data_IF_880914470948
#
_entry.id   IF_880914470948
#
_cell.length_a   1.000
_cell.length_b   1.000
_cell.length_c   1.000
_cell.angle_alpha   90.00
_cell.angle_beta   90.00
_cell.angle_gamma   90.00
#
_symmetry.space_group_name_H-M   'P 1'
#
loop_
_entity.id
_entity.type
_entity.pdbx_description
1 polymer ?
#
# COMPACT_ATOMS: atom_id res chain seq x y z
N UNK A 1 -5.60 0.10 27.42
CA UNK A 1 -4.78 0.78 26.91
C UNK A 1 -4.41 -0.05 25.58
N UNK A 2 -4.22 1.35 24.69
CA UNK A 2 -3.89 1.43 22.93
C UNK A 2 -2.67 1.28 22.60
N UNK A 3 -1.81 0.46 22.58
CA UNK A 3 -0.46 0.45 22.27
C UNK A 3 -0.34 0.63 20.84
N UNK A 4 -0.18 1.41 19.52
CA UNK A 4 0.77 2.11 18.55
C UNK A 4 0.84 0.20 17.79
N UNK A 5 0.14 -0.38 17.15
CA UNK A 5 0.49 -1.68 16.53
C UNK A 5 0.27 -2.20 15.31
N UNK A 6 0.23 -1.15 14.59
CA UNK A 6 -0.40 -2.28 12.83
C UNK A 6 0.21 -1.36 11.84
N UNK A 7 1.06 -0.65 11.36
CA UNK A 7 2.25 0.03 10.43
C UNK A 7 2.67 -0.99 9.69
N UNK A 8 2.80 -2.13 9.84
CA UNK A 8 3.74 -2.77 9.18
C UNK A 8 3.36 -4.51 8.65
N UNK A 9 2.66 -4.59 7.45
CA UNK A 9 2.40 -6.05 6.68
C UNK A 9 1.66 -6.32 5.64
N UNK A 10 2.61 -6.44 4.72
CA UNK A 10 2.19 -6.46 3.52
C UNK A 10 3.56 -6.32 2.29
N UNK A 11 3.79 -7.35 1.56
CA UNK A 11 3.52 -8.75 0.39
C UNK A 11 4.94 -8.82 -0.49
N UNK A 12 5.28 -9.56 -1.63
CA UNK A 12 4.09 -10.33 -2.86
C UNK A 12 5.05 -10.47 -3.87
N UNK A 13 5.03 -11.55 -4.55
CA UNK A 13 5.02 -11.47 -6.12
C UNK A 13 4.83 -12.91 -7.03
N UNK A 14 4.31 -13.09 -7.97
CA UNK A 14 4.40 -13.67 -9.08
C UNK A 14 6.00 -15.96 -9.40
N UNK A 15 5.29 -16.80 -9.79
CA UNK A 15 3.64 -16.86 -10.48
C UNK A 15 3.36 -18.68 -10.02
N UNK A 16 1.86 -19.10 -10.13
CA UNK A 16 1.60 -20.40 -10.31
C UNK A 16 0.30 -20.41 -10.32
N UNK A 17 -0.66 -20.68 -11.64
CA UNK A 17 -2.23 -21.13 -11.42
C UNK A 17 -2.47 -22.16 -10.19
N UNK A 18 -3.16 -22.09 -9.87
CA UNK A 18 -4.27 -22.85 -8.68
C UNK A 18 -5.25 -22.24 -7.90
N UNK A 19 -6.24 -22.50 -7.28
CA UNK A 19 -6.97 -22.12 -6.30
C UNK A 19 -8.53 -21.24 -6.34
N UNK A 20 -8.85 -20.80 -7.59
CA UNK A 20 -9.86 -20.85 -7.59
C UNK A 20 -10.40 -21.98 -8.61
N UNK A 21 -11.63 -22.74 -7.49
CA UNK A 21 -12.25 -23.54 -8.52
C UNK A 21 -12.76 -23.43 -10.16
N UNK A 22 -13.12 -24.49 -10.86
CA UNK A 22 -13.35 -24.09 -12.20
C UNK A 22 -14.48 -23.86 -12.34
N UNK A 23 -14.34 -22.35 -12.82
CA UNK A 23 -16.07 -21.93 -13.75
C UNK A 23 -15.34 -21.77 -14.78
N UNK A 24 -16.14 -22.27 -15.92
CA UNK A 24 -16.09 -22.31 -17.53
C UNK A 24 -15.12 -20.93 -18.32
N UNK A 25 -13.83 -21.27 -19.09
CA UNK A 25 -13.03 -20.13 -19.80
C UNK A 25 -13.58 -19.64 -20.43
N UNK A 26 -14.48 -18.76 -20.02
CA UNK A 26 -15.32 -17.51 -20.53
C UNK A 26 -14.05 -16.16 -21.61
N UNK A 27 -14.29 -16.31 -22.80
CA UNK A 27 -13.52 -15.50 -23.82
C UNK A 27 -14.45 -13.85 -23.74
N UNK A 28 -13.70 -13.21 -23.91
CA UNK A 28 -13.79 -11.82 -24.20
C UNK A 28 -14.09 -11.13 -23.30
N UNK A 29 -13.45 -10.01 -22.19
CA UNK A 29 -13.03 -9.12 -21.80
C UNK A 29 -12.42 -7.94 -22.12
N UNK A 30 -12.21 -7.16 -22.33
CA UNK A 30 -11.61 -5.94 -22.82
C UNK A 30 -10.65 -5.70 -21.74
N UNK A 31 -9.68 -6.35 -21.83
CA UNK A 31 -7.85 -6.03 -20.73
C UNK A 31 -7.34 -4.52 -20.74
N UNK A 32 -7.32 -3.76 -19.96
CA UNK A 32 -6.77 -2.39 -19.96
C UNK A 32 -5.11 -2.79 -20.25
N UNK A 33 -4.32 -1.69 -20.23
CA UNK A 33 -2.49 -2.01 -20.38
C UNK A 33 -2.56 -1.93 -18.79
N UNK A 34 -1.98 -2.92 -18.49
CA UNK A 34 -1.19 -3.23 -17.57
C UNK A 34 -0.33 -2.16 -16.90
N UNK A 35 -0.67 -0.89 -16.12
CA UNK A 35 0.09 -0.51 -15.40
C UNK A 35 0.91 -0.60 -14.53
N UNK A 36 2.30 -0.75 -15.25
CA UNK A 36 3.46 -0.77 -13.94
C UNK A 36 4.44 0.54 -13.65
N UNK A 37 4.44 1.22 -12.59
CA UNK A 37 5.46 1.70 -11.81
C UNK A 37 6.42 1.81 -11.23
N UNK A 38 7.67 2.24 -10.86
CA UNK A 38 8.74 1.77 -9.90
C UNK A 38 9.19 3.42 -9.38
N UNK A 39 9.69 3.08 -8.18
CA UNK A 39 9.74 4.28 -7.28
C UNK A 39 11.45 4.06 -6.86
N UNK A 40 11.95 4.79 -6.64
CA UNK A 40 13.15 5.31 -5.57
C UNK A 40 12.21 5.78 -4.36
N UNK A 41 13.10 5.52 -2.89
CA UNK A 41 13.12 6.21 -1.64
C UNK A 41 13.66 6.51 -1.28
N UNK A 42 13.46 7.86 -0.52
CA UNK A 42 14.15 9.26 -0.06
C UNK A 42 14.04 9.26 1.44
N UNK A 43 14.42 8.84 2.39
CA UNK A 43 14.31 9.18 3.77
C UNK A 43 15.11 10.94 3.88
N UNK A 44 14.03 11.23 5.18
CA UNK A 44 14.00 12.75 5.35
C UNK A 44 14.22 12.62 6.78
N UNK A 45 15.25 12.74 7.65
CA UNK A 45 15.76 13.04 9.43
C UNK A 45 15.27 13.84 9.83
N UNK A 46 13.84 13.70 10.76
CA UNK A 46 13.25 15.36 11.21
C UNK A 46 13.33 15.96 12.61
N UNK A 47 13.70 16.88 12.77
CA UNK A 47 13.66 17.63 14.54
C UNK A 47 12.50 18.70 14.59
N UNK A 48 11.60 18.60 15.30
CA UNK A 48 10.66 19.39 15.19
C UNK A 48 9.86 19.86 14.22
N UNK A 49 9.59 18.98 13.10
CA UNK A 49 9.16 18.56 11.82
C UNK A 49 10.30 19.96 10.99
N UNK A 50 11.04 20.38 11.09
CA UNK A 50 12.50 20.60 10.68
C UNK A 50 13.39 19.48 9.71
N UNK A 51 13.48 19.96 8.34
CA UNK A 51 14.69 18.46 7.94
C UNK A 51 16.24 18.78 8.49
N UNK A 52 16.61 17.76 9.18
CA UNK A 52 18.02 18.08 10.09
C UNK A 52 19.11 16.93 8.62
N UNK A 53 18.71 16.56 8.26
CA UNK A 53 19.24 15.28 6.99
C UNK A 53 18.63 14.73 6.34
N UNK A 54 18.94 14.47 5.03
CA UNK A 54 18.10 13.60 3.85
C UNK A 54 19.02 12.73 3.06
N UNK A 55 18.44 11.44 3.03
CA UNK A 55 19.29 10.21 1.78
C UNK A 55 18.70 9.89 0.48
N UNK A 56 18.74 9.85 -0.10
CA UNK A 56 18.46 9.49 -1.38
C UNK A 56 18.60 8.05 -1.54
N UNK A 57 17.70 7.22 -2.66
CA UNK A 57 17.75 5.89 -2.69
C UNK A 57 18.10 5.31 -1.43
N UNK A 58 17.72 5.02 -0.81
CA UNK A 58 17.82 4.32 0.32
C UNK A 58 16.66 3.00 0.92
N UNK A 59 15.83 3.02 -0.37
CA UNK A 59 14.86 1.28 -1.29
C UNK A 59 14.54 1.93 -2.03
N UNK A 60 13.24 0.81 -2.35
CA UNK A 60 12.73 1.71 -3.62
C UNK A 60 10.78 0.49 -3.73
N UNK A 61 10.65 0.70 -4.59
CA UNK A 61 9.13 -0.09 -4.46
C UNK A 61 9.03 -0.22 -6.22
N UNK A 62 7.67 -0.43 -5.86
CA UNK A 62 6.35 -0.65 -7.60
C UNK A 62 5.21 -0.67 -7.43
N UNK A 63 4.54 -0.34 -8.14
CA UNK A 63 3.00 -0.38 -8.21
C UNK A 63 2.18 -0.38 -9.65
N UNK A 64 1.91 -1.83 -9.66
CA UNK A 64 1.13 -2.67 -10.29
C UNK A 64 -0.35 -2.69 -10.48
N UNK A 65 -0.82 -2.23 -11.77
CA UNK A 65 -2.66 -2.06 -12.07
C UNK A 65 -2.99 -2.59 -13.25
N UNK A 66 -3.92 -3.60 -12.68
CA UNK A 66 -4.63 -3.91 -14.35
C UNK A 66 -5.89 -4.39 -13.40
N UNK A 67 -6.82 -4.06 -15.08
CA UNK A 67 -8.09 -3.49 -15.02
C UNK A 67 -9.16 -4.57 -16.18
N UNK A 68 -9.40 -5.90 -16.28
CA UNK A 68 -10.38 -6.14 -16.91
C UNK A 68 -12.17 -6.39 -17.50
N UNK A 69 -12.16 -5.49 -18.10
CA UNK A 69 -13.75 -5.59 -17.94
C UNK A 69 -14.48 -6.77 -18.14
N UNK A 70 -15.23 -7.07 -17.83
CA UNK A 70 -16.62 -8.64 -18.07
C UNK A 70 -17.81 -8.89 -17.84
N UNK A 71 -18.58 -7.84 -18.97
CA UNK A 71 -19.98 -7.34 -18.85
C UNK A 71 -20.24 -6.20 -18.60
N UNK A 72 -21.10 -6.44 -17.43
CA UNK A 72 -21.43 -5.19 -15.77
C UNK A 72 -20.39 -5.33 -15.14
N UNK A 73 -19.24 -6.35 -14.76
CA UNK A 73 -18.46 -6.06 -13.65
C UNK A 73 -17.22 -5.77 -14.38
N UNK A 74 -16.30 -5.41 -13.67
CA UNK A 74 -14.48 -5.04 -13.57
C UNK A 74 -14.02 -5.41 -12.85
N UNK A 75 -13.26 -6.21 -13.30
CA UNK A 75 -11.92 -7.04 -12.55
C UNK A 75 -10.57 -6.03 -12.08
N UNK A 76 -10.89 -5.55 -11.29
CA UNK A 76 -9.41 -4.72 -10.87
C UNK A 76 -8.50 -5.30 -9.46
N UNK A 77 -6.99 -5.32 -10.24
CA UNK A 77 -5.73 -5.71 -9.41
C UNK A 77 -5.06 -4.37 -9.35
N UNK A 78 -4.09 -4.61 -7.87
CA UNK A 78 -3.82 -3.29 -7.21
C UNK A 78 -2.47 -3.92 -6.65
N UNK A 79 -1.44 -3.85 -6.44
CA UNK A 79 -0.25 -4.71 -6.38
C UNK A 79 1.31 -3.12 -6.27
N UNK A 80 1.53 -2.71 -4.83
CA UNK A 80 2.01 -1.80 -4.39
C UNK A 80 3.21 -2.35 -3.49
N UNK A 81 4.16 -2.86 -4.40
CA UNK A 81 5.63 -3.34 -3.27
C UNK A 81 6.52 -1.89 -3.19
N UNK A 82 7.27 -1.99 -2.05
CA UNK A 82 8.74 -1.75 -1.36
C UNK A 82 9.23 -2.38 -0.58
N UNK A 83 10.43 -2.00 -0.45
CA UNK A 83 11.59 -1.93 0.90
C UNK A 83 12.81 -1.18 0.58
N UNK A 84 13.85 -1.34 1.63
CA UNK A 84 14.59 -0.43 1.98
C UNK A 84 16.28 -1.07 1.17
N UNK A 85 16.87 -0.44 0.87
CA UNK A 85 18.65 -1.09 0.50
C UNK A 85 19.09 -0.96 1.93
N UNK A 86 19.75 -2.22 2.46
CA UNK A 86 20.36 -1.78 3.97
C UNK A 86 22.18 -0.94 3.59
N UNK A 87 22.47 -1.34 2.47
CA UNK A 87 23.66 -0.34 2.12
C UNK A 87 23.49 0.96 2.57
N UNK A 88 22.34 1.77 1.79
CA UNK A 88 22.00 3.06 1.82
C UNK A 88 21.24 3.50 3.08
N UNK A 89 20.34 2.28 3.62
CA UNK A 89 19.64 2.46 4.83
C UNK A 89 20.50 1.96 6.65
N UNK A 90 21.98 2.04 6.05
CA UNK A 90 22.27 1.82 7.25
C UNK A 90 22.38 0.69 8.01
N UNK A 91 22.04 -0.37 7.28
CA UNK A 91 21.89 -1.91 7.82
C UNK A 91 20.07 -2.38 7.51
N UNK A 92 19.67 -0.96 7.90
CA UNK A 92 17.85 -1.42 8.15
C UNK A 92 17.16 -2.34 7.05
N UNK A 93 17.15 -3.42 7.08
CA UNK A 93 16.28 -4.24 6.20
C UNK A 93 14.71 -4.32 6.50
N UNK A 94 14.05 -3.58 5.67
CA UNK A 94 12.81 -3.70 5.68
C UNK A 94 11.70 -3.87 4.12
N UNK A 95 10.66 -4.64 4.21
CA UNK A 95 10.41 -5.24 2.90
C UNK A 95 8.56 -5.72 2.41
N UNK A 96 7.88 -4.80 1.81
CA UNK A 96 7.30 -5.88 1.19
C UNK A 96 5.85 -4.89 0.29
N UNK A 97 5.25 -5.58 -0.63
CA UNK A 97 3.91 -5.10 -1.33
C UNK A 97 2.44 -5.26 -0.76
N UNK A 98 1.10 -4.34 -1.05
CA UNK A 98 0.06 -4.62 -0.69
C UNK A 98 -0.60 -4.73 -1.93
N UNK A 99 -1.23 -6.38 -2.09
CA UNK A 99 -1.86 -6.88 -3.12
C UNK A 99 -3.40 -6.78 -2.42
N UNK A 100 -4.47 -5.83 -3.61
CA UNK A 100 -5.76 -5.83 -3.27
C UNK A 100 -6.19 -6.48 -4.99
N UNK A 101 -7.07 -7.27 -4.84
CA UNK A 101 -8.16 -7.92 -5.58
C UNK A 101 -9.51 -7.76 -5.66
N UNK A 102 -10.05 -6.63 -6.30
CA UNK A 102 -11.31 -6.01 -6.80
C UNK A 102 -12.16 -6.58 -7.66
N UNK A 103 -13.64 -6.92 -7.50
CA UNK A 103 -14.88 -7.03 -8.34
C UNK A 103 -15.68 -5.75 -8.30
N UNK A 104 -15.88 -4.58 -8.99
CA UNK A 104 -16.74 -3.74 -9.24
C UNK A 104 -17.78 -3.75 -10.57
N UNK A 105 -18.56 -3.54 -9.60
CA UNK A 105 -20.01 -3.34 -10.55
C UNK A 105 -20.91 -1.86 -10.62
N UNK A 106 -21.09 -1.71 -11.72
CA UNK A 106 -21.80 -0.27 -12.26
C UNK A 106 -21.11 0.56 -10.85
N UNK A 107 -19.52 0.57 -11.32
CA UNK A 107 -18.85 1.57 -10.47
C UNK A 107 -18.91 1.74 -8.98
N UNK A 108 -19.28 0.50 -8.32
CA UNK A 108 -19.53 0.17 -6.61
C UNK A 108 -18.85 -1.40 -6.79
N UNK A 109 -18.61 -1.19 -5.10
CA UNK A 109 -17.89 -2.60 -4.52
C UNK A 109 -18.73 -3.67 -4.31
N UNK A 110 -18.84 -5.20 -5.21
CA UNK A 110 -19.25 -5.85 -5.18
C UNK A 110 -18.71 -7.32 -4.27
N UNK A 111 -17.43 -7.04 -4.39
CA UNK A 111 -16.46 -8.15 -3.54
C UNK A 111 -15.19 -7.84 -3.82
N UNK A 112 -14.06 -7.72 -2.66
CA UNK A 112 -12.58 -7.65 -2.72
C UNK A 112 -12.09 -8.76 -2.36
N UNK A 113 -10.52 -9.53 -2.13
CA UNK A 113 -9.77 -9.83 -1.48
C UNK A 113 -8.85 -9.02 -1.26
N UNK A 114 -7.87 -9.13 -0.13
CA UNK A 114 -6.60 -8.39 -0.03
C UNK A 114 -5.71 -9.37 0.74
N UNK A 115 -4.41 -9.42 0.78
CA UNK A 115 -3.35 -10.49 1.01
C UNK A 115 -2.29 -9.36 1.49
N UNK A 116 -1.27 -9.58 2.42
CA UNK A 116 -0.24 -9.04 2.90
C UNK A 116 0.95 -9.91 3.98
N UNK A 117 2.24 -9.32 3.60
CA UNK A 117 3.10 -9.99 4.62
C UNK A 117 4.26 -8.71 4.78
N UNK A 118 4.90 -8.35 6.03
CA UNK A 118 5.63 -7.47 5.32
C UNK A 118 6.66 -7.22 7.64
N UNK A 119 7.73 -6.71 7.44
CA UNK A 119 8.65 -6.59 8.46
C UNK A 119 8.06 -6.07 9.80
N UNK A 120 7.74 -6.67 10.41
CA UNK A 120 7.31 -6.25 11.63
C UNK A 120 8.59 -5.25 12.14
N UNK A 121 8.24 -4.08 13.10
CA UNK A 121 9.03 -3.00 13.71
C UNK A 121 8.36 -2.97 15.20
N UNK A 122 9.12 -3.20 16.35
CA UNK A 122 8.84 -3.15 17.71
C UNK A 122 9.05 -1.59 18.36
N UNK A 123 9.91 -0.56 17.73
CA UNK A 123 10.92 0.33 18.18
C UNK A 123 10.12 1.94 17.67
N UNK A 124 9.75 1.90 19.69
CA UNK A 124 9.41 3.45 19.45
C UNK A 124 9.57 4.56 19.44
N UNK A 125 10.82 4.90 19.15
CA UNK A 125 11.69 5.96 19.12
C UNK A 125 13.16 6.18 18.62
N UNK A 126 14.44 7.21 18.26
CA UNK A 126 15.36 6.85 17.73
C UNK A 126 16.27 5.97 18.56
N UNK A 127 16.16 5.72 19.80
CA UNK A 127 17.05 5.24 20.49
C UNK A 127 16.64 3.44 20.55
N UNK A 128 15.18 3.06 20.73
CA UNK A 128 15.33 1.88 19.73
C UNK A 128 15.75 1.29 18.56
N UNK A 129 15.18 2.19 17.52
CA UNK A 129 15.64 2.29 16.16
C UNK A 129 17.27 2.36 16.25
N UNK A 130 18.11 2.69 16.68
CA UNK A 130 19.80 2.65 17.08
C UNK A 130 19.73 1.29 17.36
N UNK A 131 19.17 0.71 18.58
CA UNK A 131 19.02 -0.64 19.45
C UNK A 131 19.09 -1.81 18.72
N UNK A 132 17.91 -1.85 18.10
CA UNK A 132 17.49 -2.55 16.78
C UNK A 132 18.67 -3.02 16.27
N UNK A 133 19.02 -1.96 15.45
CA UNK A 133 19.89 -1.94 14.34
C UNK A 133 20.86 -2.66 14.80
N UNK A 134 21.69 -2.12 15.85
CA UNK A 134 23.07 -2.85 16.30
C UNK A 134 22.82 -4.21 17.06
N UNK A 135 21.40 -4.16 16.85
CA UNK A 135 21.54 -6.28 17.67
C UNK A 135 21.61 -7.61 16.70
N UNK A 136 21.49 -6.61 15.33
CA UNK A 136 21.72 -7.54 13.89
C UNK A 136 20.47 -8.71 13.74
N UNK A 137 19.51 -8.59 14.66
CA UNK A 137 18.41 -9.71 14.98
C UNK A 137 17.52 -9.12 13.37
N UNK A 138 17.19 -10.60 12.61
CA UNK A 138 16.10 -10.32 11.88
C UNK A 138 14.77 -10.12 12.32
N UNK A 139 13.83 -8.90 11.51
CA UNK A 139 12.34 -8.47 11.56
C UNK A 139 11.79 -9.56 11.86
N UNK A 140 10.77 -9.98 12.40
CA UNK A 140 9.54 -10.95 12.20
C UNK A 140 8.82 -10.33 11.30
N UNK A 141 8.28 -11.34 10.64
CA UNK A 141 6.78 -10.71 9.45
C UNK A 141 5.68 -10.79 10.10
N UNK A 142 5.17 -9.48 10.19
CA UNK A 142 3.56 -10.32 10.14
C UNK A 142 2.37 -10.18 8.86
N UNK A 143 1.88 -10.59 8.95
CA UNK A 143 0.81 -11.28 7.36
C UNK A 143 -0.39 -11.49 8.01
N UNK A 144 -1.10 -11.11 6.73
CA UNK A 144 -2.61 -10.44 6.73
C UNK A 144 -3.41 -11.26 5.40
N UNK A 145 -4.52 -11.53 5.59
CA UNK A 145 -5.37 -11.72 4.65
C UNK A 145 -6.38 -11.68 4.88
N UNK A 146 -7.73 -11.08 3.59
CA UNK A 146 -8.80 -10.99 4.21
C UNK A 146 -9.71 -10.52 2.89
N UNK A 147 -11.09 -11.04 3.26
CA UNK A 147 -12.06 -10.83 1.78
C UNK A 147 -13.34 -10.11 2.59
N UNK A 148 -14.07 -9.29 1.39
CA UNK A 148 -15.22 -8.41 1.67
C UNK A 148 -16.13 -9.12 0.67
N UNK A 149 -17.62 -9.55 0.84
CA UNK A 149 -18.33 -9.96 0.18
C UNK A 149 -19.82 -10.12 0.74
N UNK A 150 -20.75 -9.49 0.25
CA UNK A 150 -22.09 -9.03 0.52
C UNK A 150 -21.57 -8.25 1.71
N UNK A 151 -20.85 -7.15 1.69
CA UNK A 151 -20.67 -5.95 2.57
C UNK A 151 -20.16 -6.61 4.35
N UNK A 152 -20.49 -8.21 3.85
CA UNK A 152 -19.55 -8.54 5.41
C UNK A 152 -17.77 -8.37 5.30
N UNK A 153 -16.95 -8.82 6.47
CA UNK A 153 -15.71 -9.04 6.14
C UNK A 153 -15.05 -10.02 6.85
N UNK A 154 -14.44 -10.82 6.29
CA UNK A 154 -13.52 -11.40 7.12
C UNK A 154 -12.14 -11.39 7.20
N UNK A 155 -11.03 -11.61 8.08
CA UNK A 155 -9.99 -11.64 8.34
C UNK A 155 -8.74 -12.36 9.06
N UNK A 156 -7.97 -12.55 8.37
CA UNK A 156 -6.64 -13.55 8.93
C UNK A 156 -5.64 -12.95 9.41
N UNK A 157 -4.87 -12.42 10.75
CA UNK A 157 -3.47 -12.38 10.55
C UNK A 157 -2.89 -13.36 11.69
N UNK A 158 -1.48 -13.82 10.75
CA UNK A 158 -0.68 -14.46 11.46
C UNK A 158 1.01 -13.56 11.74
N UNK A 159 1.68 -14.30 12.36
CA UNK A 159 2.90 -13.69 12.54
C UNK A 159 4.00 -14.78 12.60
N UNK A 160 5.39 -14.55 11.72
CA UNK A 160 5.75 -15.30 11.48
C UNK A 160 7.40 -15.30 11.94
N UNK A 161 8.25 -15.81 12.16
CA UNK A 161 9.65 -15.54 12.15
C UNK A 161 10.22 -14.46 10.94
N UNK A 162 11.51 -14.37 11.25
CA UNK A 162 12.15 -13.37 9.87
C UNK A 162 13.30 -13.85 8.97
N UNK A 163 13.06 -14.42 7.87
CA UNK A 163 13.18 -15.79 7.16
C UNK A 163 15.33 -14.88 7.29
N UNK A 164 16.12 -15.61 7.06
CA UNK A 164 17.42 -15.51 6.77
C UNK A 164 17.68 -14.79 5.81
N UNK A 165 18.23 -14.10 5.39
CA UNK A 165 18.53 -13.29 3.98
C UNK A 165 17.44 -12.86 3.57
N UNK A 166 15.70 -13.12 3.75
CA UNK A 166 15.10 -12.32 3.07
C UNK A 166 14.94 -10.60 3.21
N UNK A 167 14.68 -10.24 1.64
CA UNK A 167 15.07 -8.84 1.39
C UNK A 167 14.08 -8.04 0.41
N UNK A 168 14.07 -7.08 -0.15
CA UNK A 168 12.84 -6.59 -0.87
C UNK A 168 12.83 -7.16 -2.21
N UNK A 169 14.26 -7.28 -2.98
CA UNK A 169 13.95 -8.33 -3.97
C UNK A 169 13.36 -9.40 -4.22
N UNK A 170 13.85 -10.52 -2.90
CA UNK A 170 12.98 -11.68 -3.14
C UNK A 170 11.67 -11.72 -2.67
N UNK A 171 10.83 -10.63 -2.58
CA UNK A 171 9.80 -10.33 -2.51
C UNK A 171 8.35 -11.32 -2.88
N UNK A 172 8.73 -11.43 -4.03
CA UNK A 172 8.43 -12.49 -5.16
C UNK A 172 8.05 -13.80 -4.50
N UNK A 173 9.31 -14.60 -4.18
CA UNK A 173 9.72 -15.99 -3.85
C UNK A 173 9.12 -16.16 -2.30
N UNK A 174 9.38 -15.19 -1.59
CA UNK A 174 8.33 -15.15 -0.18
C UNK A 174 7.14 -15.12 -0.35
N UNK A 175 6.17 -15.01 -1.70
CA UNK A 175 4.48 -14.58 -1.33
C UNK A 175 4.03 -15.80 -1.48
N UNK A 176 4.26 -16.93 -1.83
CA UNK A 176 3.92 -18.27 -2.19
C UNK A 176 3.77 -19.13 -0.88
N UNK A 177 5.49 -18.79 -0.15
CA UNK A 177 5.14 -19.07 1.37
C UNK A 177 4.44 -18.90 1.99
N UNK A 178 3.74 -18.22 1.65
CA UNK A 178 3.28 -17.00 3.26
C UNK A 178 2.03 -16.78 2.84
N UNK A 179 1.59 -17.38 1.75
CA UNK A 179 0.14 -17.35 0.92
C UNK A 179 -0.35 -18.90 1.76
N UNK A 180 1.00 -19.91 1.60
CA UNK A 180 0.62 -21.48 2.29
C UNK A 180 0.78 -21.42 4.11
N UNK A 181 1.37 -20.48 4.53
CA UNK A 181 1.30 -20.50 6.03
C UNK A 181 -0.17 -19.82 6.36
N UNK A 182 -0.83 -18.75 5.50
CA UNK A 182 -2.38 -18.31 6.26
C UNK A 182 -3.09 -19.09 5.80
N UNK A 183 -3.10 -20.14 5.09
CA UNK A 183 -3.62 -21.38 4.13
C UNK A 183 -3.96 -22.32 5.56
N UNK A 184 -2.73 -22.88 5.55
CA UNK A 184 -2.83 -23.92 6.31
C UNK A 184 -2.68 -23.80 7.93
N UNK A 185 -2.71 -22.44 8.74
CA UNK A 185 -2.89 -21.78 9.92
C UNK A 185 -4.37 -22.33 10.17
N UNK A 186 -4.59 -22.56 11.54
CA UNK A 186 -5.47 -23.35 12.54
C UNK A 186 -6.63 -22.35 12.18
N UNK A 187 -7.96 -22.93 12.38
CA UNK A 187 -9.05 -21.74 12.92
C UNK A 187 -9.62 -21.09 11.60
N UNK A 188 -10.69 -20.45 11.84
CA UNK A 188 -11.74 -19.73 10.83
C UNK A 188 -11.12 -18.45 10.49
N UNK A 189 -11.69 -17.43 9.76
CA UNK A 189 -11.57 -16.13 9.19
C UNK A 189 -12.22 -15.53 10.47
N UNK A 190 -12.11 -14.78 11.04
CA UNK A 190 -13.02 -14.32 12.28
C UNK A 190 -13.85 -13.06 11.17
N UNK A 191 -14.89 -13.01 11.39
CA UNK A 191 -15.91 -11.83 10.84
C UNK A 191 -15.72 -10.67 11.70
N UNK A 192 -15.58 -9.22 10.87
CA UNK A 192 -15.67 -7.88 11.44
C UNK A 192 -16.72 -7.01 11.25
N UNK A 193 -17.38 -7.05 12.66
CA UNK A 193 -18.37 -6.49 12.97
C UNK A 193 -18.75 -4.98 12.95
N UNK A 194 -20.00 -4.72 12.58
CA UNK A 194 -19.96 -2.85 12.73
C UNK A 194 -19.62 -2.05 11.34
N UNK A 195 -19.22 -2.93 10.31
CA UNK A 195 -18.87 -2.59 9.34
C UNK A 195 -19.98 -2.25 8.01
N UNK A 196 -20.55 -0.99 7.86
CA UNK A 196 -21.64 -0.81 6.57
C UNK A 196 -20.57 -1.01 5.29
N UNK A 197 -20.90 -1.93 4.32
CA UNK A 197 -19.80 -1.91 2.87
C UNK A 197 -18.75 -0.97 3.41
N UNK A 198 -17.46 -1.28 4.25
CA UNK A 198 -16.27 -0.85 4.22
C UNK A 198 -15.79 -1.55 2.22
N UNK A 199 -14.71 -0.57 2.09
CA UNK A 199 -13.98 -0.69 1.39
C UNK A 199 -12.14 -1.53 1.70
N UNK A 200 -11.64 -1.72 0.74
CA UNK A 200 -10.18 -2.00 0.55
C UNK A 200 -9.45 -1.05 0.43
N UNK A 201 -8.06 -0.76 0.99
CA UNK A 201 -7.42 0.59 1.31
C UNK A 201 -7.02 0.91 -0.05
N UNK A 202 -6.10 0.40 -1.00
CA UNK A 202 -5.74 0.85 -2.37
C UNK A 202 -6.81 0.85 -2.91
N UNK A 203 -7.71 0.34 -3.07
CA UNK A 203 -9.30 0.52 -3.82
C UNK A 203 -9.59 2.11 -3.57
N UNK A 204 -9.69 2.55 -2.12
CA UNK A 204 -9.77 3.64 -1.42
C UNK A 204 -9.23 4.66 -2.11
N UNK A 205 -8.04 4.42 -1.94
CA UNK A 205 -6.85 5.41 -2.65
C UNK A 205 -6.82 5.72 -4.25
N UNK A 206 -7.11 4.33 -5.39
CA UNK A 206 -7.78 4.72 -6.06
C UNK A 206 -9.02 5.47 -6.65
N UNK A 207 -10.10 5.08 -5.64
CA UNK A 207 -11.15 6.13 -6.49
C UNK A 207 -11.64 7.09 -5.78
N UNK A 208 -10.06 7.61 -4.67
CA UNK A 208 -10.34 9.09 -4.41
C UNK A 208 -9.56 9.69 -5.33
N UNK A 209 -8.79 9.13 -6.30
CA UNK A 209 -7.90 9.71 -7.08
C UNK A 209 -8.38 10.21 -8.96
N UNK A 210 -9.74 9.06 -8.73
CA UNK A 210 -10.57 8.80 -9.74
C UNK A 210 -11.82 9.76 -9.93
N UNK A 211 -11.87 10.41 -8.52
CA UNK A 211 -12.88 11.03 -7.67
C UNK A 211 -12.48 12.43 -8.73
N UNK A 212 -13.65 13.35 -8.99
CA UNK A 212 -13.70 14.68 -9.66
C UNK A 212 -14.18 15.81 -8.12
N UNK A 213 -14.22 15.11 -7.57
CA UNK A 213 -14.09 16.25 -5.91
C UNK A 213 -13.16 16.24 -5.51
N UNK A 214 -12.32 17.73 -5.06
CA UNK A 214 -11.12 17.80 -3.96
C UNK A 214 -11.62 17.25 -2.63
N UNK A 215 -12.77 16.86 -2.30
CA UNK A 215 -12.53 16.36 -0.75
C UNK A 215 -13.35 15.03 -0.84
N UNK A 216 -13.04 13.77 0.01
CA UNK A 216 -13.99 12.32 -0.17
C UNK A 216 -13.85 11.94 1.77
N UNK A 217 -14.13 10.91 1.53
CA UNK A 217 -14.70 10.11 3.26
C UNK A 217 -15.42 8.69 2.43
N UNK A 218 -14.33 7.79 2.82
CA UNK A 218 -14.51 6.31 3.05
C UNK A 218 -14.07 5.43 4.13
N UNK A 219 -14.96 4.33 4.43
CA UNK A 219 -14.43 3.91 5.79
C UNK A 219 -13.93 2.66 4.58
N UNK A 220 -12.89 2.06 4.96
CA UNK A 220 -12.42 0.79 4.67
C UNK A 220 -11.73 -0.12 5.98
N UNK A 221 -11.44 -1.47 5.61
CA UNK A 221 -10.85 -2.49 6.36
C UNK A 221 -9.49 -2.35 6.10
N UNK A 222 -8.71 -2.61 7.37
CA UNK A 222 -7.51 -2.87 6.62
C UNK A 222 -6.85 -3.93 8.59
N UNK A 223 -6.54 -5.29 8.25
CA UNK A 223 -6.04 -5.75 8.99
C UNK A 223 -7.12 -6.36 9.93
N UNK A 224 -7.73 -6.44 9.83
CA UNK A 224 -9.48 -6.92 10.13
C UNK A 224 -9.82 -5.71 11.54
N UNK A 225 -9.21 -4.54 10.99
CA UNK A 225 -9.77 -3.01 11.70
C UNK A 225 -10.64 -2.45 11.05
N UNK A 226 -11.39 -1.65 11.50
CA UNK A 226 -12.09 -0.67 10.60
C UNK A 226 -11.47 0.89 11.30
N UNK A 227 -11.34 1.89 9.05
CA UNK A 227 -10.66 2.56 9.44
C UNK A 227 -11.76 3.35 8.52
N UNK A 228 -11.18 5.22 9.07
CA UNK A 228 -11.99 6.29 7.92
C UNK A 228 -10.76 6.83 7.18
N UNK A 229 -11.00 7.08 6.04
CA UNK A 229 -10.13 7.51 4.99
C UNK A 229 -10.93 9.23 4.57
N UNK A 230 -10.18 10.39 5.28
CA UNK A 230 -10.69 11.27 4.80
C UNK A 230 -9.53 12.01 3.63
N UNK A 231 -9.87 12.41 2.47
CA UNK A 231 -8.89 12.86 1.74
C UNK A 231 -9.57 14.70 0.83
N UNK A 232 -8.16 15.22 1.48
CA UNK A 232 -8.47 16.64 0.26
C UNK A 232 -7.56 16.85 -0.90
N UNK A 233 -7.73 16.59 -1.98
CA UNK A 233 -7.44 17.04 -3.27
C UNK A 233 -6.70 18.57 -3.18
N UNK A 234 -6.07 19.01 -3.94
CA UNK A 234 -6.00 20.39 -4.53
C UNK A 234 -4.50 20.50 -6.13
N UNK A 235 -4.77 21.40 -6.70
CA UNK A 235 -3.77 21.49 -7.79
C UNK A 235 -2.43 21.78 -6.90
N UNK A 236 -1.05 21.78 -7.61
CA UNK A 236 0.19 21.23 -6.84
C UNK A 236 0.96 22.22 -8.09
N UNK A 237 0.75 23.57 -8.27
CA UNK A 237 1.76 23.78 -9.65
C UNK A 237 2.99 23.92 -9.63
N UNK A 238 4.00 24.00 -8.41
CA UNK A 238 5.04 23.57 -7.64
C UNK A 238 5.20 22.54 -7.82
N UNK A 239 4.84 21.54 -7.81
CA UNK A 239 5.38 19.45 -7.86
C UNK A 239 4.79 19.23 -9.32
N UNK A 240 3.76 20.37 -10.20
CA UNK A 240 3.44 20.07 -11.75
C UNK A 240 4.41 20.62 -12.49
N UNK A 241 5.25 21.93 -12.13
CA UNK A 241 6.17 22.38 -12.84
C UNK A 241 7.26 21.42 -12.41
N UNK A 242 7.76 20.25 -11.61
CA UNK A 242 8.71 19.34 -11.36
C UNK A 242 8.55 18.29 -12.46
N UNK A 243 6.79 17.75 -12.56
CA UNK A 243 6.51 16.71 -13.17
C UNK A 243 6.66 17.11 -14.79
N UNK A 244 6.16 17.77 -15.54
CA UNK A 244 6.19 18.35 -16.41
C UNK A 244 7.85 18.36 -17.23
N UNK A 245 8.51 19.04 -15.94
CA UNK A 245 9.90 18.55 -16.51
C UNK A 245 10.78 17.53 -16.91
N UNK A 246 10.18 16.83 -16.56
CA UNK A 246 10.60 15.04 -16.30
C UNK A 246 9.69 14.75 -17.07
N UNK A 247 8.82 15.63 -18.36
CA UNK A 247 7.99 14.62 -19.21
C UNK A 247 6.97 13.60 -18.64
N UNK A 248 6.68 13.78 -17.54
CA UNK A 248 5.28 12.58 -16.56
C UNK A 248 4.27 12.96 -16.67
N UNK A 249 3.72 14.93 -16.52
CA UNK A 249 2.75 14.61 -16.70
C UNK A 249 2.44 16.42 -17.02
N UNK A 250 1.58 17.05 -17.53
CA UNK A 250 1.33 18.70 -17.58
C UNK A 250 1.25 19.09 -16.63
N UNK A 251 1.55 20.54 -16.05
CA UNK A 251 1.77 21.00 -14.94
C UNK A 251 0.88 21.44 -13.84
N UNK A 252 -0.53 21.53 -15.33
CA UNK A 252 -2.25 22.08 -14.78
C UNK A 252 -2.74 21.08 -14.24
N UNK A 253 -2.52 19.59 -14.36
CA UNK A 253 -3.25 18.39 -14.00
C UNK A 253 -2.53 17.46 -13.12
N UNK A 254 -1.35 18.09 -12.53
CA UNK A 254 -0.94 17.86 -11.00
C UNK A 254 -1.74 18.33 -9.95
N UNK A 255 -2.13 16.93 -9.68
CA UNK A 255 -3.29 17.01 -7.91
C UNK A 255 -2.41 16.59 -7.47
N UNK A 256 -2.68 16.73 -6.33
CA UNK A 256 -2.12 16.78 -4.44
C UNK A 256 -3.00 16.66 -3.64
N UNK A 257 -3.02 15.23 -3.06
CA UNK A 257 -4.24 14.49 -2.52
C UNK A 257 -3.77 14.40 -1.22
N UNK A 258 -3.95 14.78 -0.40
CA UNK A 258 -3.43 14.47 1.21
C UNK A 258 -4.72 13.67 1.81
N UNK A 259 -4.20 12.51 2.39
CA UNK A 259 -4.75 11.36 2.80
C UNK A 259 -4.37 11.26 4.41
N UNK A 260 -5.81 11.26 5.33
CA UNK A 260 -5.85 11.03 6.71
C UNK A 260 -6.83 9.85 6.78
N UNK A 261 -5.68 9.11 7.72
CA UNK A 261 -6.75 7.63 8.16
C UNK A 261 -6.83 7.54 9.66
N UNK A 262 -8.39 7.63 9.58
CA UNK A 262 -8.81 7.51 11.64
C UNK A 262 -9.21 5.99 11.79
N UNK A 263 -9.09 5.72 12.87
CA UNK A 263 -9.22 4.57 13.39
C UNK A 263 -10.68 4.78 13.89
N UNK A 264 -11.81 3.72 13.70
CA UNK A 264 -12.93 3.93 14.32
C UNK A 264 -13.23 4.43 15.57
N UNK A 265 -12.00 4.24 16.40
CA UNK A 265 -12.14 5.58 17.76
C UNK A 265 -11.93 7.38 17.49
N UNK A 266 -11.97 7.60 16.17
CA UNK A 266 -11.31 9.05 16.17
C UNK A 266 -10.22 9.46 15.90
N UNK A 267 -9.57 8.80 16.91
CA UNK A 267 -7.83 8.72 17.09
C UNK A 267 -7.32 8.87 15.22
N UNK A 268 -6.35 9.65 15.15
CA UNK A 268 -5.56 10.09 13.84
C UNK A 268 -4.38 8.66 14.01
N UNK A 269 -4.09 7.85 12.66
CA UNK A 269 -3.47 7.29 12.93
C UNK A 269 -1.83 7.31 11.82
N UNK A 270 -2.54 7.71 10.70
CA UNK A 270 -1.83 8.15 9.74
C UNK A 270 -2.38 9.06 9.01
N UNK A 271 -1.12 9.85 8.43
CA UNK A 271 -1.32 10.84 7.19
C UNK A 271 -0.16 10.99 6.06
N UNK A 272 -0.29 11.32 4.80
CA UNK A 272 0.34 10.81 3.34
C UNK A 272 -0.06 11.77 2.64
N UNK A 273 0.89 12.19 1.30
CA UNK A 273 0.25 13.02 0.68
C UNK A 273 0.77 12.33 -0.72
N UNK A 274 -0.11 12.26 -1.18
CA UNK A 274 -0.02 11.13 -3.14
C UNK A 274 -0.05 12.50 -4.11
N UNK A 275 1.12 12.33 -5.08
CA UNK A 275 0.87 13.34 -6.25
C UNK A 275 0.36 12.53 -7.29
N UNK A 276 -0.74 12.92 -8.13
CA UNK A 276 -0.94 12.37 -9.23
C UNK A 276 -1.15 13.24 -10.56
N UNK A 277 -1.31 12.29 -11.23
CA UNK A 277 -1.88 13.41 -13.17
C UNK A 277 -3.71 12.99 -13.23
N UNK A 278 -4.48 13.96 -12.79
CA UNK A 278 -5.32 13.99 -12.91
C UNK A 278 -6.32 13.84 -14.86
N UNK A 279 -5.83 14.24 -15.58
CA UNK A 279 -5.78 14.10 -16.99
C UNK A 279 -6.14 12.27 -17.46
N UNK A 280 -4.91 11.65 -16.60
CA UNK A 280 -4.96 9.92 -16.74
C UNK A 280 -6.26 9.41 -16.23
N UNK A 281 -6.95 8.56 -17.16
CA UNK A 281 -8.26 7.64 -16.80
C UNK A 281 -7.81 6.36 -16.14
N UNK A 282 -7.05 6.05 -15.71
CA UNK A 282 -6.22 5.30 -14.61
C UNK A 282 -5.05 6.06 -14.16
N UNK A 283 -5.58 6.81 -12.95
CA UNK A 283 -4.14 7.62 -12.57
C UNK A 283 -3.06 6.55 -11.42
N UNK A 284 -2.06 6.66 -11.72
CA UNK A 284 -0.88 5.93 -10.54
C UNK A 284 0.03 7.51 -9.67
N UNK A 285 -0.06 7.36 -8.45
CA UNK A 285 1.47 8.24 -7.95
C UNK A 285 2.21 8.18 -8.45
N UNK A 286 2.54 9.31 -9.04
CA UNK A 286 4.15 10.65 -9.66
C UNK A 286 4.55 10.40 -8.30
N UNK A 287 4.24 10.46 -7.14
CA UNK A 287 5.07 10.38 -5.75
C UNK A 287 4.16 10.73 -4.59
N UNK A 288 4.43 9.61 -3.69
CA UNK A 288 4.13 9.69 -2.09
C UNK A 288 4.70 10.21 -0.88
N UNK A 289 4.30 10.54 -0.09
CA UNK A 289 5.09 11.24 0.76
C UNK A 289 4.45 10.54 2.31
N UNK A 290 4.59 10.12 3.48
CA UNK A 290 4.56 9.29 4.39
C UNK A 290 5.62 9.77 5.47
N UNK A 291 4.82 9.67 6.74
CA UNK A 291 5.65 9.86 8.13
C UNK A 291 5.56 8.55 9.12
N UNK A 292 6.21 7.54 8.93
CA UNK A 292 6.19 6.24 9.97
C UNK A 292 6.73 6.62 11.53
N UNK A 293 7.25 7.41 11.15
CA UNK A 293 7.61 8.16 12.86
C UNK A 293 7.63 9.34 12.81
N UNK A 294 7.47 10.18 13.93
CA UNK A 294 7.37 11.61 13.95
C UNK A 294 9.00 12.14 13.16
N UNK A 295 9.67 11.75 13.80
CA UNK A 295 11.01 11.84 13.06
C UNK A 295 11.65 11.55 11.89
N UNK A 296 10.70 10.81 11.36
CA UNK A 296 11.03 9.77 9.84
C UNK A 296 10.29 10.15 9.08
N UNK A 297 10.45 11.22 7.67
CA UNK A 297 9.60 10.91 6.60
C UNK A 297 10.21 10.00 5.77
N UNK A 298 9.13 9.56 4.66
CA UNK A 298 9.92 8.79 3.37
C UNK A 298 9.30 9.39 2.51
N UNK A 299 9.98 9.64 1.30
CA UNK A 299 9.26 10.01 0.12
C UNK A 299 9.80 8.93 -1.31
N UNK A 300 8.57 8.68 -2.01
CA UNK A 300 8.53 7.89 -2.91
C UNK A 300 8.67 8.71 -4.06
N UNK A 301 9.41 8.68 -5.14
CA UNK A 301 9.35 9.34 -6.36
C UNK A 301 9.27 8.28 -7.34
N UNK A 302 8.47 8.13 -8.29
CA UNK A 302 8.49 7.65 -9.59
C UNK A 302 9.48 7.32 -10.53
N UNK A 303 10.37 6.26 -11.37
CA UNK A 303 11.29 6.16 -11.92
C UNK A 303 10.88 6.91 -12.79
N UNK A 304 12.12 7.92 -13.42
CA UNK A 304 11.75 8.79 -14.94
C UNK A 304 12.09 10.41 -14.43
N UNK A 305 11.77 10.33 -12.85
CA UNK A 305 12.20 11.51 -12.32
C UNK A 305 13.17 11.56 -11.94
N UNK A 306 14.55 11.82 -12.85
CA UNK A 306 15.49 11.98 -12.64
C UNK A 306 15.73 13.77 -11.99
N UNK A 307 16.71 13.62 -11.36
CA UNK A 307 16.87 14.99 -10.33
C UNK A 307 17.83 15.93 -10.88
#
# INVERSE_FOLDING_TARGET
MISRRLLVSILAGCSTRAGLRAGTPVRDGRRSPEQSCDYHAKATVLMLSVPLFTRGNVGGGYLRVEETARGAESLIRIEFGAGSNPERAAGLNRFGLFEEAIVESRGELARAAYFGFMTSSEEKNLSQARSALASGKPNGLTAIRGRIEAGRVWNRLLRLPGPLGANWRRIGELSGGIRAQLDAAPGSDPEVTGASKPWTFLYSIRHAMRAPSDRGERCFVHNGELYTLRVVSQRDSSYGAKAARSGIAAAEDVVAMTGHIRAASGRNVSTFRIWFDSSSPQPVPIRFDFSPRSFLRLSFERSGLLA
#
